data_IF_837921385171
#
_entry.id   IF_837921385171
#
_cell.length_a   1.000
_cell.length_b   1.000
_cell.length_c   1.000
_cell.angle_alpha   90.00
_cell.angle_beta   90.00
_cell.angle_gamma   90.00
#
_symmetry.space_group_name_H-M   'P 1'
#
loop_
_entity.id
_entity.type
_entity.pdbx_description
1 polymer ?
#
# COMPACT_ATOMS: atom_id res chain seq x y z
N UNK A 1 -13.99 -18.31 -3.91
CA UNK A 1 -13.39 -18.88 -3.16
C UNK A 1 -14.42 -19.10 -1.62
N UNK A 2 -14.73 -20.28 -1.28
CA UNK A 2 -15.53 -20.55 -0.42
C UNK A 2 -15.89 -19.50 1.14
N UNK A 3 -14.71 -18.71 1.35
CA UNK A 3 -15.03 -18.08 2.73
C UNK A 3 -16.08 -16.97 2.52
N UNK A 4 -15.82 -16.60 1.70
CA UNK A 4 -16.39 -15.07 0.79
C UNK A 4 -18.01 -15.11 0.66
N UNK A 5 -18.19 -16.26 -0.27
CA UNK A 5 -19.52 -16.26 -0.30
C UNK A 5 -20.39 -16.68 0.78
N UNK A 6 -20.05 -17.20 1.83
CA UNK A 6 -20.30 -17.57 2.92
C UNK A 6 -21.08 -16.87 4.13
N UNK A 7 -19.99 -15.26 3.94
CA UNK A 7 -19.95 -14.08 4.82
C UNK A 7 -20.87 -12.57 3.88
N UNK A 8 -21.07 -13.28 2.85
CA UNK A 8 -22.00 -12.28 1.73
C UNK A 8 -23.09 -12.56 1.80
N UNK A 9 -23.48 -13.56 2.24
CA UNK A 9 -25.22 -14.60 1.96
C UNK A 9 -25.01 -15.04 0.47
N UNK A 10 -24.71 -15.71 0.23
CA UNK A 10 -25.18 -17.45 -1.17
C UNK A 10 -25.08 -16.83 -2.08
N UNK A 11 -24.14 -15.92 -2.48
CA UNK A 11 -23.37 -15.22 -3.97
C UNK A 11 -22.57 -16.37 -4.34
N UNK A 12 -22.92 -16.94 -5.46
CA UNK A 12 -21.92 -17.82 -6.08
C UNK A 12 -21.66 -17.36 -7.55
N UNK A 13 -20.76 -16.16 -7.30
CA UNK A 13 -20.37 -15.09 -8.50
C UNK A 13 -19.29 -16.17 -9.18
N UNK A 14 -19.46 -17.01 -8.96
CA UNK A 14 -18.53 -18.00 -10.36
C UNK A 14 -19.34 -18.90 -11.08
N UNK A 15 -20.48 -18.52 -11.42
CA UNK A 15 -21.43 -18.96 -11.76
C UNK A 15 -22.35 -18.37 -12.99
N UNK A 16 -22.28 -16.86 -13.02
CA UNK A 16 -22.85 -16.02 -13.20
C UNK A 16 -21.80 -15.37 -14.51
N UNK A 17 -22.55 -15.66 -15.58
CA UNK A 17 -22.34 -15.81 -17.01
C UNK A 17 -23.18 -15.22 -18.28
N UNK A 18 -23.04 -14.68 -19.04
CA UNK A 18 -24.10 -14.49 -20.05
C UNK A 18 -23.70 -15.39 -21.38
N UNK A 19 -24.42 -16.05 -21.79
CA UNK A 19 -24.09 -16.40 -22.93
C UNK A 19 -24.37 -15.72 -24.57
N UNK A 20 -23.50 -15.33 -25.21
CA UNK A 20 -23.38 -14.57 -26.19
C UNK A 20 -24.09 -15.41 -27.28
N UNK A 21 -23.75 -16.31 -27.58
CA UNK A 21 -24.22 -17.16 -28.48
C UNK A 21 -24.14 -18.79 -28.33
N UNK A 22 -25.73 -19.37 -28.15
CA UNK A 22 -25.46 -20.81 -27.69
C UNK A 22 -24.41 -21.62 -28.82
N UNK A 23 -23.95 -22.26 -28.24
CA UNK A 23 -23.38 -23.57 -28.50
C UNK A 23 -23.87 -24.72 -29.53
N UNK A 24 -23.27 -26.13 -29.96
CA UNK A 24 -24.01 -27.03 -31.12
C UNK A 24 -25.40 -27.50 -30.13
N UNK A 25 -25.35 -27.58 -28.98
CA UNK A 25 -26.33 -28.17 -28.11
C UNK A 25 -26.97 -26.94 -27.49
N UNK A 26 -28.59 -26.98 -27.78
CA UNK A 26 -29.25 -25.89 -27.08
C UNK A 26 -30.06 -26.15 -26.34
N UNK A 27 -29.65 -25.48 -24.66
CA UNK A 27 -30.60 -25.85 -23.53
C UNK A 27 -29.73 -25.07 -22.54
N UNK A 28 -30.62 -24.57 -21.60
CA UNK A 28 -29.49 -24.43 -20.40
C UNK A 28 -29.21 -24.55 -19.82
N UNK A 29 -27.51 -23.92 -19.79
CA UNK A 29 -26.27 -24.47 -18.85
C UNK A 29 -26.39 -24.55 -17.55
N UNK A 30 -26.13 -25.10 -16.70
CA UNK A 30 -26.25 -25.48 -15.26
C UNK A 30 -25.13 -25.17 -14.74
N UNK A 31 -23.93 -24.71 -15.60
CA UNK A 31 -22.56 -24.31 -14.87
C UNK A 31 -21.75 -23.53 -16.34
N UNK A 32 -21.20 -22.90 -16.08
CA UNK A 32 -20.02 -22.41 -16.58
C UNK A 32 -19.22 -23.31 -17.56
N UNK A 33 -18.86 -24.53 -17.15
CA UNK A 33 -17.92 -26.02 -17.84
C UNK A 33 -18.93 -26.50 -18.77
N UNK A 34 -20.33 -26.75 -18.70
CA UNK A 34 -21.11 -27.13 -19.57
C UNK A 34 -21.49 -26.41 -20.60
N UNK A 35 -20.96 -24.76 -20.60
CA UNK A 35 -21.46 -23.77 -21.58
C UNK A 35 -20.13 -23.81 -22.47
N UNK A 36 -19.08 -23.73 -21.33
CA UNK A 36 -17.76 -23.86 -22.41
C UNK A 36 -17.01 -24.88 -23.52
N UNK A 37 -17.46 -26.33 -23.17
CA UNK A 37 -17.95 -27.87 -23.40
C UNK A 37 -19.06 -28.50 -24.57
N UNK A 38 -19.88 -27.07 -24.58
CA UNK A 38 -20.63 -26.74 -25.64
C UNK A 38 -20.50 -26.16 -26.99
N UNK A 39 -19.27 -25.42 -26.76
CA UNK A 39 -18.43 -24.86 -27.71
C UNK A 39 -19.60 -23.24 -27.88
N UNK A 40 -20.36 -22.85 -26.43
CA UNK A 40 -21.30 -21.73 -26.37
C UNK A 40 -20.08 -20.94 -26.37
N UNK A 41 -20.49 -19.72 -26.72
CA UNK A 41 -19.31 -18.59 -26.24
C UNK A 41 -19.88 -17.87 -25.03
N UNK A 42 -19.53 -17.58 -24.09
CA UNK A 42 -20.24 -17.12 -22.61
C UNK A 42 -18.87 -16.08 -22.41
N UNK A 43 -19.67 -14.95 -21.64
CA UNK A 43 -19.01 -13.84 -21.07
C UNK A 43 -19.23 -14.02 -19.96
N UNK A 44 -17.96 -14.26 -18.79
CA UNK A 44 -17.81 -15.16 -17.46
C UNK A 44 -17.61 -13.89 -16.44
N UNK A 45 -18.60 -12.78 -16.69
CA UNK A 45 -18.33 -11.31 -15.97
C UNK A 45 -18.29 -12.03 -13.97
N UNK A 46 -19.10 -12.70 -14.12
CA UNK A 46 -18.96 -13.20 -12.74
C UNK A 46 -17.77 -13.16 -11.91
N UNK A 47 -16.79 -14.15 -12.56
CA UNK A 47 -15.42 -14.61 -12.04
C UNK A 47 -14.27 -13.30 -11.86
N UNK A 48 -14.19 -12.19 -13.09
CA UNK A 48 -13.63 -10.97 -12.96
C UNK A 48 -14.51 -10.08 -11.84
N UNK A 49 -15.52 -9.92 -11.83
CA UNK A 49 -16.23 -9.06 -10.20
C UNK A 49 -15.70 -9.84 -9.06
N UNK A 50 -15.55 -11.37 -8.99
CA UNK A 50 -14.69 -11.93 -7.76
C UNK A 50 -13.38 -11.30 -7.56
N UNK A 51 -12.52 -11.49 -8.56
CA UNK A 51 -10.95 -11.35 -8.96
C UNK A 51 -11.48 -9.39 -8.84
N UNK A 52 -12.31 -9.18 -9.16
CA UNK A 52 -11.92 -7.53 -8.33
C UNK A 52 -12.37 -6.93 -7.07
N UNK A 53 -12.79 -7.89 -6.26
CA UNK A 53 -13.62 -8.04 -5.24
C UNK A 53 -12.45 -8.51 -4.31
N UNK A 54 -11.74 -9.53 -4.60
CA UNK A 54 -10.58 -10.30 -3.64
C UNK A 54 -9.84 -9.38 -3.74
N UNK A 55 -9.31 -8.82 -5.34
CA UNK A 55 -7.55 -7.46 -4.75
C UNK A 55 -8.26 -6.26 -4.33
N UNK A 56 -9.85 -5.67 -4.04
CA UNK A 56 -9.92 -4.64 -3.48
C UNK A 56 -9.70 -5.16 -1.75
N UNK A 57 -10.09 -6.00 -1.47
CA UNK A 57 -10.32 -6.55 -0.04
C UNK A 57 -8.37 -6.85 0.80
N UNK A 58 -8.23 -7.77 -0.24
CA UNK A 58 -6.70 -7.96 -0.11
C UNK A 58 -5.67 -6.06 -0.12
N UNK A 59 -6.21 -5.49 -0.92
CA UNK A 59 -5.51 -4.30 -1.05
C UNK A 59 -5.60 -2.99 0.02
N UNK A 60 -7.65 -3.26 0.88
CA UNK A 60 -7.91 -2.77 1.80
C UNK A 60 -6.96 -3.54 3.23
N UNK A 61 -6.51 -5.17 2.89
CA UNK A 61 -6.22 -5.39 4.32
C UNK A 61 -4.89 -4.94 4.64
N UNK A 62 -3.65 -5.23 3.34
CA UNK A 62 -2.40 -4.54 3.65
C UNK A 62 -2.43 -3.25 3.85
N UNK A 63 -2.90 -2.21 2.91
CA UNK A 63 -3.47 -0.92 3.18
C UNK A 63 -3.25 -0.51 4.82
N UNK A 64 -4.25 -1.19 5.31
CA UNK A 64 -4.42 -0.75 6.67
C UNK A 64 -3.68 -2.23 7.38
N UNK A 65 -3.37 -3.24 7.92
CA UNK A 65 -2.37 -3.66 8.36
C UNK A 65 -0.67 -3.60 8.28
N UNK A 66 -0.11 -2.81 7.19
CA UNK A 66 1.04 -2.91 6.97
C UNK A 66 1.26 -1.37 6.67
N UNK A 67 0.68 -1.00 5.91
CA UNK A 67 0.96 0.59 5.47
C UNK A 67 1.01 1.33 6.21
N UNK A 68 -0.22 1.79 7.11
CA UNK A 68 -0.54 2.42 7.90
C UNK A 68 0.15 2.59 9.10
N UNK A 69 0.34 0.94 10.02
CA UNK A 69 1.31 1.22 10.80
C UNK A 69 2.30 1.63 10.47
N UNK A 70 3.15 0.88 9.59
CA UNK A 70 4.77 1.22 8.70
C UNK A 70 4.56 3.46 8.71
N UNK A 71 3.63 3.57 8.34
CA UNK A 71 3.68 5.30 8.15
C UNK A 71 3.49 6.09 9.30
N UNK A 72 2.90 5.54 10.23
CA UNK A 72 2.86 6.04 11.82
C UNK A 72 4.36 5.69 12.08
N UNK A 73 4.94 4.82 12.06
CA UNK A 73 6.14 4.27 12.85
C UNK A 73 7.41 4.98 12.41
N UNK A 74 7.08 5.36 11.01
CA UNK A 74 8.18 6.22 10.15
C UNK A 74 7.92 7.76 10.31
N UNK A 75 7.06 8.35 10.98
CA UNK A 75 6.34 10.14 11.08
C UNK A 75 7.04 10.07 12.61
N UNK A 76 6.37 8.68 13.57
CA UNK A 76 7.57 8.68 15.12
C UNK A 76 9.22 8.97 15.11
N UNK A 77 9.33 8.00 14.30
CA UNK A 77 10.95 8.16 14.11
C UNK A 77 11.90 9.52 13.31
N UNK A 78 11.20 10.41 12.29
CA UNK A 78 11.38 11.26 11.80
C UNK A 78 11.26 12.57 13.03
N UNK A 79 10.06 12.05 13.81
CA UNK A 79 9.88 13.37 15.23
C UNK A 79 10.89 13.08 16.14
N UNK A 80 11.28 11.57 16.29
CA UNK A 80 12.62 11.37 17.07
C UNK A 80 14.10 12.07 16.85
N UNK A 81 14.06 11.95 15.36
CA UNK A 81 15.64 12.37 14.94
C UNK A 81 15.46 14.21 14.72
N UNK A 82 14.31 14.83 15.50
CA UNK A 82 14.51 15.88 15.11
C UNK A 82 14.39 16.62 16.53
N UNK A 83 14.52 15.43 17.49
CA UNK A 83 15.07 15.88 19.24
C UNK A 83 16.35 15.68 19.30
N UNK A 84 16.87 14.76 18.39
CA UNK A 84 18.57 14.45 18.94
C UNK A 84 19.31 16.44 18.15
N UNK A 85 19.86 15.87 19.07
CA UNK A 85 20.26 18.02 19.19
C UNK A 85 21.18 18.28 18.53
N UNK A 86 20.95 18.13 16.76
CA UNK A 86 22.13 18.89 16.14
C UNK A 86 21.48 20.55 15.92
N UNK A 87 20.93 21.27 17.19
CA UNK A 87 21.35 22.47 17.34
C UNK A 87 22.77 22.92 18.77
N UNK A 88 22.86 21.89 19.31
CA UNK A 88 23.55 22.15 20.55
C UNK A 88 25.11 21.94 20.06
N UNK A 89 25.31 21.21 19.00
CA UNK A 89 26.78 21.15 18.86
C UNK A 89 27.32 22.76 18.06
N UNK A 90 27.06 23.65 18.00
CA UNK A 90 27.33 24.96 17.23
C UNK A 90 27.32 26.36 18.10
N UNK A 91 28.21 27.00 18.04
CA UNK A 91 28.04 28.14 18.86
C UNK A 91 28.67 29.08 17.79
N UNK A 92 28.04 30.21 18.07
CA UNK A 92 28.47 31.52 17.19
C UNK A 92 29.99 32.26 17.57
N UNK A 93 31.07 32.41 16.78
CA UNK A 93 31.93 33.39 17.08
C UNK A 93 31.86 34.67 17.52
N UNK A 94 32.30 35.19 18.46
CA UNK A 94 31.67 36.77 18.95
C UNK A 94 32.78 37.58 18.40
N UNK A 95 33.47 37.50 17.28
CA UNK A 95 34.35 38.39 16.09
C UNK A 95 34.27 38.36 14.67
N UNK A 96 34.00 37.24 14.52
CA UNK A 96 32.90 36.83 13.30
C UNK A 96 31.83 36.25 12.69
N UNK A 97 30.97 36.33 14.01
CA UNK A 97 29.71 36.07 13.71
C UNK A 97 29.66 34.16 13.32
N UNK A 98 30.92 33.47 12.81
CA UNK A 98 30.43 32.75 11.58
C UNK A 98 30.27 31.17 13.01
N UNK A 99 29.38 30.51 12.38
CA UNK A 99 28.75 28.56 13.13
C UNK A 99 30.26 28.38 13.19
N UNK A 100 30.63 27.63 14.51
CA UNK A 100 31.53 27.05 15.09
C UNK A 100 31.46 25.95 15.79
N UNK A 101 31.94 24.90 15.99
CA UNK A 101 32.03 23.19 16.95
C UNK A 101 31.53 23.89 18.12
N UNK A 102 31.06 23.76 19.15
CA UNK A 102 31.14 24.20 20.72
C UNK A 102 32.54 24.09 21.06
N UNK A 103 33.54 22.86 20.49
CA UNK A 103 34.47 22.74 21.55
C UNK A 103 35.64 23.31 21.20
N UNK A 104 35.46 24.12 19.85
CA UNK A 104 36.60 24.91 18.90
C UNK A 104 36.86 25.91 19.59
N UNK A 105 38.77 26.19 20.28
CA UNK A 105 39.44 26.82 20.92
C UNK A 105 40.02 28.15 20.14
N UNK A 106 39.89 27.45 18.74
CA UNK A 106 40.20 28.84 17.78
C UNK A 106 39.17 28.91 16.58
N UNK A 107 38.64 29.94 16.62
CA UNK A 107 37.41 30.19 14.99
C UNK A 107 38.96 29.72 14.17
N UNK A 108 38.03 28.63 12.86
CA UNK A 108 39.09 28.88 11.68
C UNK A 108 39.02 29.65 10.66
N UNK A 109 37.88 30.54 10.57
CA UNK A 109 37.53 31.54 10.00
C UNK A 109 38.85 32.66 10.31
N UNK A 110 38.46 33.38 11.45
CA UNK A 110 39.38 34.59 11.66
C UNK A 110 40.21 34.60 12.74
N UNK A 111 40.51 32.87 13.27
CA UNK A 111 41.49 33.03 13.77
C UNK A 111 42.20 33.19 15.33
N UNK A 112 40.94 33.76 15.78
CA UNK A 112 40.31 34.49 16.84
C UNK A 112 40.62 33.04 18.28
N UNK A 113 41.35 33.74 19.43
CA UNK A 113 40.88 32.31 20.49
C UNK A 113 39.71 32.75 21.26
N UNK A 114 38.94 31.32 20.84
CA UNK A 114 37.62 31.65 21.51
C UNK A 114 38.02 30.87 23.32
N UNK A 115 38.81 31.49 24.38
CA UNK A 115 38.12 30.88 25.16
C UNK A 115 37.32 30.64 26.15
#
# INVERSE_FOLDING_TARGET
MPPIGLLLGNVDFGNLFIVLKEGAIGGPYESLLVAQTAGAVTINYGVFINALINFLILAMAIFFFVVRPLNQLAARQKSKEAVIPAQTDKKDCPYCATQIPLKASKCPYCTSELM
#
